data_IF_051686934279
#
_entry.id   IF_051686934279
#
_cell.length_a   1.000
_cell.length_b   1.000
_cell.length_c   1.000
_cell.angle_alpha   90.00
_cell.angle_beta   90.00
_cell.angle_gamma   90.00
#
_symmetry.space_group_name_H-M   'P 1'
#
loop_
_entity.id
_entity.type
_entity.pdbx_description
1 polymer ?
#
# COMPACT_ATOMS: atom_id res chain seq x y z
N UNK A 1 -9.49 -12.22 20.60
CA UNK A 1 -9.61 -12.18 19.61
C UNK A 1 -9.75 -10.48 19.00
N UNK A 2 -9.21 -10.31 17.46
CA UNK A 2 -9.31 -8.94 17.04
C UNK A 2 -10.63 -8.71 16.81
N UNK A 3 -11.23 -7.45 17.03
CA UNK A 3 -12.56 -6.41 17.00
C UNK A 3 -12.29 -5.86 15.60
N UNK A 4 -13.32 -6.08 14.89
CA UNK A 4 -13.09 -5.15 13.44
C UNK A 4 -14.64 -4.63 13.30
N UNK A 5 -15.24 -3.47 12.82
CA UNK A 5 -16.07 -2.79 12.35
C UNK A 5 -15.86 -2.33 11.14
N UNK A 6 -17.48 -3.15 10.53
CA UNK A 6 -17.10 -2.38 9.06
C UNK A 6 -18.65 -1.24 9.11
N UNK A 7 -18.11 -0.28 8.33
CA UNK A 7 -19.10 0.94 7.77
C UNK A 7 -18.95 0.96 6.72
N UNK A 8 -20.54 0.82 6.05
CA UNK A 8 -20.50 0.97 4.42
C UNK A 8 -21.88 0.63 3.78
N UNK A 9 -22.39 1.05 3.13
CA UNK A 9 -23.77 1.08 2.44
C UNK A 9 -23.58 -0.55 1.71
N UNK A 10 -22.47 -0.89 0.91
CA UNK A 10 -22.48 -2.14 0.05
C UNK A 10 -22.86 -3.66 1.11
N UNK A 11 -24.01 -4.10 0.49
CA UNK A 11 -23.61 -5.62 1.37
C UNK A 11 -22.65 -6.82 0.53
N UNK A 12 -22.33 -6.21 -0.39
CA UNK A 12 -21.18 -7.41 -0.84
C UNK A 12 -19.63 -6.87 -0.18
N UNK A 13 -19.45 -5.83 0.31
CA UNK A 13 -18.70 -5.47 0.71
C UNK A 13 -18.55 -5.90 2.38
N UNK A 14 -19.87 -6.21 2.65
CA UNK A 14 -20.25 -6.36 4.10
C UNK A 14 -20.38 -8.05 3.72
N UNK A 15 -20.54 -8.70 2.78
CA UNK A 15 -20.33 -10.15 3.06
C UNK A 15 -19.02 -10.58 2.95
N UNK A 16 -18.23 -9.83 2.18
CA UNK A 16 -17.10 -10.20 2.07
C UNK A 16 -15.93 -10.00 3.12
N UNK A 17 -15.97 -9.04 4.02
CA UNK A 17 -15.75 -8.88 5.31
C UNK A 17 -15.91 -10.00 6.05
N UNK A 18 -17.01 -9.98 6.18
CA UNK A 18 -17.56 -11.24 7.51
C UNK A 18 -17.27 -12.18 6.73
N UNK A 19 -16.78 -12.81 5.53
CA UNK A 19 -16.49 -14.27 5.04
C UNK A 19 -14.76 -14.10 5.10
N UNK A 20 -14.17 -12.59 4.62
CA UNK A 20 -12.76 -12.83 4.44
C UNK A 20 -12.08 -12.71 6.38
N UNK A 21 -12.95 -12.70 7.82
CA UNK A 21 -12.75 -12.56 8.97
C UNK A 21 -13.40 -13.51 9.24
N UNK A 22 -14.15 -14.68 9.15
CA UNK A 22 -14.62 -15.80 9.51
C UNK A 22 -14.31 -16.68 10.45
N UNK A 23 -14.17 -16.63 11.97
CA UNK A 23 -13.43 -17.61 12.98
C UNK A 23 -12.08 -17.48 13.33
N UNK A 24 -11.58 -15.94 13.17
CA UNK A 24 -10.65 -15.34 13.67
C UNK A 24 -10.78 -13.89 14.02
N UNK A 25 -11.80 -13.09 13.62
CA UNK A 25 -12.66 -11.75 14.09
C UNK A 25 -13.67 -11.52 14.71
N UNK A 26 -13.88 -11.12 15.58
CA UNK A 26 -14.72 -10.32 16.02
C UNK A 26 -15.38 -9.14 15.42
N UNK A 27 -16.59 -9.40 14.53
CA UNK A 27 -16.79 -8.34 13.15
C UNK A 27 -18.19 -7.93 13.81
N UNK A 28 -18.67 -6.76 13.55
CA UNK A 28 -19.66 -5.87 13.42
C UNK A 28 -20.25 -4.91 12.35
N UNK A 29 -21.26 -5.11 11.77
CA UNK A 29 -21.21 -4.22 10.89
C UNK A 29 -22.39 -3.51 10.87
N UNK A 30 -22.02 -1.73 10.30
CA UNK A 30 -23.18 -0.88 10.25
C UNK A 30 -23.03 -0.13 9.42
N UNK A 31 -24.73 0.00 9.35
CA UNK A 31 -24.62 1.23 8.28
C UNK A 31 -24.29 2.30 8.70
N UNK A 32 -24.26 2.95 7.76
CA UNK A 32 -23.74 4.58 7.73
C UNK A 32 -24.80 5.46 8.41
N UNK A 33 -24.41 6.11 9.45
CA UNK A 33 -25.40 7.44 10.40
C UNK A 33 -25.61 6.54 11.51
N UNK A 34 -24.91 5.08 12.12
CA UNK A 34 -24.79 4.55 12.73
C UNK A 34 -24.30 5.57 14.13
N UNK A 35 -24.92 5.44 15.76
CA UNK A 35 -24.46 6.06 16.58
C UNK A 35 -23.21 5.55 16.92
N UNK A 36 -22.36 6.65 17.05
CA UNK A 36 -20.64 7.17 17.23
C UNK A 36 -20.50 5.93 18.44
N UNK A 37 -21.62 5.79 19.69
CA UNK A 37 -21.51 5.43 21.03
C UNK A 37 -22.12 3.88 20.50
N UNK A 38 -22.49 3.40 19.46
CA UNK A 38 -21.66 1.58 19.06
C UNK A 38 -20.67 1.47 18.70
N UNK A 39 -20.49 2.38 17.92
CA UNK A 39 -18.89 1.82 17.68
C UNK A 39 -18.01 2.13 18.85
N UNK A 40 -17.82 2.81 19.67
CA UNK A 40 -17.51 3.02 21.27
C UNK A 40 -17.77 1.77 21.76
N UNK A 41 -18.81 1.63 21.64
CA UNK A 41 -19.73 0.31 23.07
C UNK A 41 -18.70 -0.78 22.71
N UNK A 42 -18.43 -1.43 21.11
CA UNK A 42 -17.45 -2.56 20.51
C UNK A 42 -15.98 -2.39 20.62
N UNK A 43 -16.03 -1.07 20.74
CA UNK A 43 -14.06 -0.91 20.84
C UNK A 43 -13.25 -1.91 19.54
N UNK A 44 -13.32 -1.03 18.45
CA UNK A 44 -13.04 -2.04 17.61
C UNK A 44 -11.26 -1.18 17.57
N UNK A 45 -10.35 -3.04 17.05
CA UNK A 45 -9.14 -2.30 16.85
C UNK A 45 -8.90 -2.03 15.55
N UNK A 46 -9.67 -2.38 14.73
CA UNK A 46 -9.65 -2.13 12.99
C UNK A 46 -11.37 -1.47 12.79
N UNK A 47 -11.24 -0.44 12.00
CA UNK A 47 -12.40 0.14 11.51
C UNK A 47 -12.39 -0.23 9.78
N UNK A 48 -13.50 -0.74 9.67
CA UNK A 48 -12.99 -0.52 7.65
C UNK A 48 -14.45 1.00 7.51
N UNK A 49 -14.17 1.71 6.88
CA UNK A 49 -15.54 2.64 6.19
C UNK A 49 -15.17 2.86 4.77
N UNK A 50 -16.52 2.42 4.04
CA UNK A 50 -16.58 3.12 2.54
C UNK A 50 -16.56 4.41 2.49
N UNK A 51 -15.74 4.88 1.16
CA UNK A 51 -15.83 6.40 0.90
C UNK A 51 -16.56 7.13 1.01
N UNK A 52 -17.80 6.79 0.53
CA UNK A 52 -18.96 7.25 0.03
C UNK A 52 -19.28 7.77 1.73
N UNK A 53 -19.49 7.12 2.80
CA UNK A 53 -19.68 7.48 4.11
C UNK A 53 -18.74 8.61 4.92
N UNK A 54 -17.33 8.52 4.26
CA UNK A 54 -16.81 10.12 4.66
C UNK A 54 -16.93 11.06 4.16
N UNK A 55 -18.24 10.88 3.32
CA UNK A 55 -18.86 12.61 2.32
C UNK A 55 -20.03 12.84 2.92
N UNK A 56 -20.61 12.11 3.92
CA UNK A 56 -21.28 12.53 4.61
C UNK A 56 -21.82 12.97 5.85
N UNK A 57 -22.59 13.82 6.16
CA UNK A 57 -22.35 14.80 7.43
C UNK A 57 -21.78 13.83 8.84
N UNK A 58 -20.15 14.53 9.13
CA UNK A 58 -19.68 14.22 10.31
C UNK A 58 -19.08 12.56 9.80
N UNK A 59 -19.24 12.19 8.57
CA UNK A 59 -18.28 10.98 8.17
C UNK A 59 -16.70 11.17 8.31
N UNK A 60 -16.29 11.99 8.17
CA UNK A 60 -14.54 12.58 8.15
C UNK A 60 -14.37 12.57 9.81
N UNK A 61 -15.12 12.24 10.51
CA UNK A 61 -14.76 11.88 12.26
C UNK A 61 -14.12 10.78 12.11
N UNK A 62 -15.11 9.72 11.41
CA UNK A 62 -14.59 8.06 11.85
C UNK A 62 -13.13 8.32 11.07
N UNK A 63 -12.35 9.12 10.47
CA UNK A 63 -10.73 9.00 9.84
C UNK A 63 -9.95 9.36 11.17
N UNK A 64 -10.40 10.49 11.97
CA UNK A 64 -10.03 11.10 13.71
C UNK A 64 -10.43 10.10 14.31
N UNK A 65 -9.30 8.89 14.30
CA UNK A 65 -9.31 7.73 15.31
C UNK A 65 -9.51 8.02 16.83
N UNK A 66 -9.23 9.81 17.18
CA UNK A 66 -9.35 9.73 18.88
C UNK A 66 -10.50 9.68 18.77
N UNK A 67 -11.45 9.99 18.02
CA UNK A 67 -13.07 10.37 18.49
C UNK A 67 -13.82 8.92 18.33
N UNK A 68 -12.64 8.02 18.07
CA UNK A 68 -13.82 7.05 18.33
C UNK A 68 -13.24 5.62 18.87
N UNK A 69 -12.40 6.38 20.18
CA UNK A 69 -12.15 5.60 21.69
C UNK A 69 -12.94 6.73 22.63
N UNK A 70 -13.92 5.69 23.50
CA UNK A 70 -14.09 6.17 24.69
C UNK A 70 -13.17 6.46 25.66
N UNK A 71 -13.52 7.84 26.08
CA UNK A 71 -12.39 8.15 27.12
C UNK A 71 -12.63 8.07 28.27
N UNK A 72 -13.86 7.53 29.04
CA UNK A 72 -14.35 7.37 30.18
C UNK A 72 -14.61 5.53 30.21
N UNK A 73 -13.84 4.88 29.70
CA UNK A 73 -14.14 3.31 29.35
C UNK A 73 -12.95 2.58 30.03
N UNK A 74 -13.20 1.63 31.00
CA UNK A 74 -12.20 0.99 31.86
C UNK A 74 -11.63 0.10 31.21
N UNK A 75 -10.55 0.16 30.13
CA UNK A 75 -9.43 -0.67 29.41
C UNK A 75 -8.88 -0.09 28.54
N UNK A 76 -8.08 -0.89 27.47
CA UNK A 76 -7.27 -0.54 26.70
C UNK A 76 -7.69 1.06 25.76
N UNK A 77 -7.36 2.10 26.00
CA UNK A 77 -7.17 3.18 25.43
C UNK A 77 -6.81 3.54 23.77
N UNK A 78 -6.53 2.54 23.07
CA UNK A 78 -5.96 2.62 21.85
C UNK A 78 -6.47 2.73 21.14
N UNK A 79 -6.59 4.05 20.11
CA UNK A 79 -7.30 4.28 18.79
C UNK A 79 -7.47 2.76 17.81
N UNK A 80 -8.48 2.65 17.18
CA UNK A 80 -8.66 1.63 16.27
C UNK A 80 -7.28 2.17 14.75
N UNK A 81 -7.26 1.03 14.21
CA UNK A 81 -6.49 1.64 12.99
C UNK A 81 -7.72 1.84 11.65
N UNK A 82 -7.64 3.10 11.04
CA UNK A 82 -8.70 3.28 9.63
C UNK A 82 -8.54 2.77 8.84
N UNK A 83 -9.06 1.63 7.78
CA UNK A 83 -9.19 1.51 6.91
C UNK A 83 -10.09 1.97 5.76
N UNK A 84 -9.75 2.71 4.67
CA UNK A 84 -10.66 3.10 3.91
C UNK A 84 -10.44 2.37 2.70
N UNK A 85 -11.82 1.87 2.01
CA UNK A 85 -12.43 1.37 1.14
C UNK A 85 -12.89 2.42 0.19
N UNK A 86 -11.78 2.45 -1.41
CA UNK A 86 -12.22 3.37 -2.31
C UNK A 86 -13.07 2.16 -3.83
N UNK A 87 -13.70 2.91 -4.54
CA UNK A 87 -13.91 2.23 -5.55
C UNK A 87 -13.07 2.87 -6.84
N UNK A 88 -12.99 2.03 -7.47
CA UNK A 88 -13.05 2.23 -9.00
C UNK A 88 -12.77 3.20 -9.46
N UNK A 89 -11.37 3.91 -9.63
CA UNK A 89 -11.41 5.21 -10.27
C UNK A 89 -10.52 6.67 -9.34
N UNK A 90 -11.17 5.90 -8.09
CA UNK A 90 -11.43 7.45 -7.29
C UNK A 90 -9.82 7.26 -6.17
N UNK A 91 -8.87 6.45 -6.54
CA UNK A 91 -7.66 6.63 -5.80
C UNK A 91 -6.58 7.89 -6.26
N UNK A 92 -7.17 8.90 -6.66
CA UNK A 92 -6.88 10.41 -6.56
C UNK A 92 -7.04 11.03 -4.99
N UNK A 93 -8.36 10.42 -3.95
CA UNK A 93 -8.68 10.93 -3.06
C UNK A 93 -7.82 9.82 -1.83
N UNK A 94 -6.61 9.03 -2.32
CA UNK A 94 -6.06 8.31 -0.72
C UNK A 94 -5.34 9.77 -0.45
N UNK A 95 -4.60 10.15 -0.79
CA UNK A 95 -3.98 11.19 -0.09
C UNK A 95 -4.37 12.31 0.67
N UNK A 96 -6.10 12.59 0.17
CA UNK A 96 -6.08 13.41 1.16
C UNK A 96 -6.97 12.75 2.81
N UNK A 97 -7.44 10.59 2.33
CA UNK A 97 -7.72 10.48 3.04
C UNK A 97 -6.62 9.51 4.19
N UNK A 98 -4.98 10.04 3.92
CA UNK A 98 -4.38 9.30 4.64
C UNK A 98 -4.03 10.96 5.31
N UNK A 99 -4.16 12.12 4.38
CA UNK A 99 -4.25 12.92 5.48
C UNK A 99 -5.28 13.68 6.55
N UNK A 100 -6.49 12.91 6.11
CA UNK A 100 -7.21 12.85 7.52
C UNK A 100 -7.23 11.91 8.49
N UNK A 101 -6.35 11.20 8.31
CA UNK A 101 -6.10 10.27 9.47
C UNK A 101 -6.56 8.84 8.67
N UNK A 102 -6.61 8.36 7.90
CA UNK A 102 -6.47 6.97 7.53
C UNK A 102 -5.32 6.29 7.71
N UNK A 103 -5.36 5.24 8.21
CA UNK A 103 -4.01 4.22 8.46
C UNK A 103 -3.97 3.44 7.09
N UNK A 104 -4.66 3.10 6.37
CA UNK A 104 -4.40 2.64 4.80
C UNK A 104 -5.92 2.56 4.43
N UNK A 105 -5.51 2.25 2.73
CA UNK A 105 -6.90 2.17 2.35
C UNK A 105 -7.03 0.74 1.59
N UNK A 106 -8.10 -0.06 0.91
CA UNK A 106 -8.23 -0.91 -0.29
C UNK A 106 -9.16 0.07 -1.04
N UNK A 107 -8.33 -0.58 -2.80
CA UNK A 107 -9.50 -0.70 -3.90
C UNK A 107 -10.60 -1.59 -3.62
N UNK A 108 -11.79 -1.85 -4.02
CA UNK A 108 -13.15 -2.57 -4.78
C UNK A 108 -12.56 -2.90 -5.90
N UNK A 109 -13.05 -4.22 -6.98
CA UNK A 109 -13.38 -5.02 -6.43
C UNK A 109 -11.79 -5.43 -5.31
N UNK A 110 -11.94 -6.22 -4.10
CA UNK A 110 -10.83 -6.87 -3.45
C UNK A 110 -11.22 -8.52 -3.27
N UNK A 111 -9.89 -9.34 -2.93
CA UNK A 111 -10.21 -10.50 -2.43
C UNK A 111 -9.66 -10.85 -1.01
N UNK A 112 -10.63 -11.67 -0.69
CA UNK A 112 -10.52 -11.97 0.74
C UNK A 112 -9.24 -11.93 1.39
N UNK A 113 -8.30 -12.69 0.60
CA UNK A 113 -7.07 -12.48 1.14
C UNK A 113 -6.46 -10.87 0.90
N UNK A 114 -6.42 -10.03 0.76
CA UNK A 114 -6.37 -8.94 0.43
C UNK A 114 -6.60 -8.08 0.99
N UNK A 115 -7.76 -7.99 1.61
CA UNK A 115 -8.64 -7.75 2.82
C UNK A 115 -7.78 -8.09 4.18
N UNK A 116 -8.23 -9.70 4.54
CA UNK A 116 -7.15 -10.19 5.38
C UNK A 116 -5.92 -9.61 5.73
N UNK A 117 -5.13 -9.67 4.47
CA UNK A 117 -3.51 -8.96 4.50
C UNK A 117 -3.04 -7.42 5.27
N UNK A 118 -4.53 -6.96 4.80
CA UNK A 118 -4.23 -5.03 4.62
C UNK A 118 -4.84 -5.49 6.57
N UNK A 119 -5.74 -5.87 7.34
CA UNK A 119 -6.22 -6.11 8.65
C UNK A 119 -5.30 -6.45 9.43
N UNK A 120 -4.43 -7.29 8.96
CA UNK A 120 -3.48 -8.29 9.62
C UNK A 120 -2.44 -7.57 9.81
N UNK A 121 -1.88 -6.68 9.18
CA UNK A 121 -1.14 -5.81 9.00
C UNK A 121 -1.55 -4.54 10.05
N UNK A 122 -2.63 -3.72 10.01
CA UNK A 122 -3.23 -2.75 10.72
C UNK A 122 -2.92 -3.25 11.89
N UNK A 123 -3.44 -4.69 12.44
CA UNK A 123 -3.77 -4.97 14.17
C UNK A 123 -1.83 -5.46 14.41
N UNK A 124 -1.29 -5.97 13.23
CA UNK A 124 0.28 -6.54 14.19
C UNK A 124 1.15 -5.02 14.20
N UNK A 125 1.29 -3.79 13.32
CA UNK A 125 1.04 -2.46 13.68
C UNK A 125 0.80 -2.43 15.00
N UNK A 126 -0.51 -1.96 15.42
CA UNK A 126 -0.79 -1.52 16.17
C UNK A 126 -0.56 -2.02 17.73
N UNK A 127 -0.51 -3.72 17.78
CA UNK A 127 0.33 -4.21 18.69
C UNK A 127 1.44 -4.34 18.72
N UNK A 128 2.30 -3.84 18.39
CA UNK A 128 3.74 -3.80 18.52
C UNK A 128 4.27 -5.23 18.01
N UNK A 129 3.82 -6.36 17.23
CA UNK A 129 4.38 -7.50 16.93
C UNK A 129 4.73 -7.22 15.77
N UNK A 130 4.58 -6.22 15.34
CA UNK A 130 5.77 -6.03 13.94
C UNK A 130 6.57 -5.23 14.35
N UNK A 131 7.92 -5.32 14.47
CA UNK A 131 8.59 -5.07 15.40
C UNK A 131 9.25 -3.23 15.58
N UNK A 132 8.53 -2.83 16.39
CA UNK A 132 8.84 -0.82 16.25
C UNK A 132 9.18 -0.46 17.65
N UNK A 133 9.64 -1.87 18.11
CA UNK A 133 10.36 -1.36 19.61
C UNK A 133 11.36 -1.90 19.82
N UNK A 134 12.25 -2.83 18.97
CA UNK A 134 13.43 -2.94 19.12
C UNK A 134 14.06 -2.91 18.60
N UNK A 135 13.73 -2.03 17.19
CA UNK A 135 14.56 -0.83 16.49
C UNK A 135 13.86 0.19 17.03
N UNK A 136 14.76 1.48 16.86
CA UNK A 136 14.36 2.60 16.77
C UNK A 136 13.43 3.09 16.19
N UNK A 137 12.53 4.14 16.18
CA UNK A 137 11.37 4.42 15.07
C UNK A 137 12.39 4.61 13.71
N UNK A 138 11.66 4.07 12.70
CA UNK A 138 13.29 4.19 11.18
C UNK A 138 12.82 5.73 10.56
N UNK A 139 14.01 5.72 11.06
CA UNK A 139 14.53 6.78 10.81
C UNK A 139 14.40 7.23 8.79
N UNK A 140 13.56 7.48 8.37
CA UNK A 140 13.76 7.33 6.50
C UNK A 140 13.67 9.05 6.60
N UNK A 141 14.85 9.38 5.73
CA UNK A 141 15.57 10.82 5.52
C UNK A 141 14.55 11.41 4.58
N UNK A 142 14.52 12.60 4.14
CA UNK A 142 13.69 13.10 3.17
C UNK A 142 13.89 13.06 1.63
N UNK A 143 14.64 12.20 1.33
CA UNK A 143 15.16 11.63 -0.11
C UNK A 143 14.11 10.15 0.06
N UNK A 144 13.40 9.88 0.75
CA UNK A 144 12.87 8.26 1.06
C UNK A 144 14.12 7.39 1.59
N UNK A 145 15.29 7.82 1.93
CA UNK A 145 16.60 6.34 2.23
C UNK A 145 16.30 6.22 3.83
N UNK A 146 15.63 5.00 4.17
CA UNK A 146 15.76 4.24 5.43
C UNK A 146 17.21 4.70 5.86
N UNK A 147 17.45 5.03 6.60
CA UNK A 147 18.30 5.58 7.95
C UNK A 147 18.68 4.37 8.56
N UNK A 148 20.09 3.79 9.08
CA UNK A 148 20.48 2.75 9.73
C UNK A 148 20.44 1.71 9.84
N UNK A 149 20.07 0.85 8.08
CA UNK A 149 18.52 -0.29 8.05
C UNK A 149 20.09 -1.37 8.31
N UNK A 150 19.60 -1.82 9.22
CA UNK A 150 20.49 -2.66 9.36
C UNK A 150 19.88 -4.26 8.65
N UNK A 151 20.74 -4.94 7.89
CA UNK A 151 19.98 -5.98 6.96
C UNK A 151 21.46 -6.99 6.96
N UNK A 152 20.92 -7.96 7.66
CA UNK A 152 21.67 -9.05 8.00
C UNK A 152 21.36 -10.57 7.77
N UNK A 153 21.95 -11.12 7.21
CA UNK A 153 21.91 -12.70 6.33
C UNK A 153 21.06 -12.97 7.29
N UNK A 154 20.71 -13.50 8.53
CA UNK A 154 20.14 -13.82 9.42
C UNK A 154 18.58 -13.15 9.45
N UNK A 155 18.49 -11.65 9.25
CA UNK A 155 17.62 -10.59 9.40
C UNK A 155 17.02 -10.05 10.96
N UNK A 156 17.92 -9.42 11.37
CA UNK A 156 17.57 -7.83 12.40
C UNK A 156 17.03 -7.08 11.15
N UNK A 157 15.74 -7.14 10.79
CA UNK A 157 14.51 -6.59 9.75
C UNK A 157 14.35 -5.47 10.04
N UNK A 158 14.77 -4.35 9.84
CA UNK A 158 14.09 -3.31 9.51
C UNK A 158 12.66 -3.28 8.79
N UNK A 159 11.63 -2.67 9.58
CA UNK A 159 9.94 -3.16 9.18
C UNK A 159 9.35 -1.82 8.66
N UNK A 160 9.25 -1.45 7.35
CA UNK A 160 8.43 -0.70 6.71
C UNK A 160 6.62 -1.24 7.21
N UNK A 161 6.19 -0.88 8.08
CA UNK A 161 4.59 -1.72 8.23
C UNK A 161 4.97 -2.92 8.26
N UNK A 162 4.22 -3.61 7.62
CA UNK A 162 4.21 -5.11 7.24
C UNK A 162 5.10 -6.49 6.45
N UNK A 163 6.01 -4.60 6.00
CA UNK A 163 7.31 -5.10 4.98
C UNK A 163 8.30 -5.14 5.58
N UNK A 164 9.21 -6.27 5.90
CA UNK A 164 10.18 -6.84 6.28
C UNK A 164 11.62 -6.37 5.35
N UNK A 165 12.48 -5.61 5.53
CA UNK A 165 13.11 -4.60 4.56
C UNK A 165 14.45 -5.86 4.23
N UNK A 166 14.88 -5.93 3.06
CA UNK A 166 15.89 -6.90 3.22
C UNK A 166 16.88 -6.49 2.85
N UNK A 167 16.90 -5.35 1.64
CA UNK A 167 18.32 -4.37 1.42
C UNK A 167 18.05 -3.56 0.34
N UNK A 168 18.30 -2.74 -0.20
CA UNK A 168 18.56 -1.63 -0.71
C UNK A 168 18.90 -2.52 -2.55
N UNK A 169 17.99 -2.35 -3.58
CA UNK A 169 18.09 -2.23 -4.91
C UNK A 169 18.45 -1.11 -5.58
N UNK A 170 18.29 -0.04 -5.56
CA UNK A 170 18.37 0.83 -6.42
C UNK A 170 17.75 2.50 -5.48
N UNK A 171 18.68 3.58 -5.88
CA UNK A 171 18.17 5.08 -5.37
C UNK A 171 18.01 5.65 -6.66
N UNK A 172 16.96 6.41 -6.97
CA UNK A 172 16.82 7.46 -8.45
C UNK A 172 16.16 8.76 -7.66
N UNK A 173 15.82 9.55 -8.89
CA UNK A 173 15.46 11.11 -8.25
C UNK A 173 13.82 10.79 -8.11
N UNK A 174 12.99 9.58 -8.30
CA UNK A 174 11.61 9.58 -7.88
C UNK A 174 11.58 8.19 -6.31
N UNK A 175 12.99 8.77 -5.29
CA UNK A 175 12.96 7.90 -4.55
C UNK A 175 13.91 6.79 -4.48
N UNK A 176 13.62 5.61 -2.97
CA UNK A 176 14.42 4.28 -3.30
C UNK A 176 13.93 3.17 -3.05
N UNK A 177 14.22 2.23 -3.91
CA UNK A 177 13.70 0.80 -4.01
C UNK A 177 14.36 0.03 -3.34
N UNK A 178 13.84 -0.99 -2.61
CA UNK A 178 14.40 -2.02 -1.57
C UNK A 178 13.81 -3.21 -2.08
N UNK A 179 14.27 -4.25 -1.69
CA UNK A 179 14.08 -5.84 -1.42
C UNK A 179 13.29 -6.34 0.11
N UNK A 180 12.11 -6.54 -0.48
CA UNK A 180 11.40 -6.59 1.16
C UNK A 180 10.40 -8.04 1.11
N UNK A 181 10.26 -8.41 1.90
CA UNK A 181 9.37 -9.72 2.44
C UNK A 181 7.99 -9.44 3.04
N UNK A 182 7.12 -9.17 2.34
CA UNK A 182 5.90 -8.88 2.72
C UNK A 182 4.91 -10.39 3.75
N UNK A 183 5.28 -9.83 4.99
CA UNK A 183 4.82 -11.20 5.96
C UNK A 183 3.56 -11.35 5.97
N UNK A 184 2.22 -10.45 5.07
CA UNK A 184 1.46 -10.76 5.18
C UNK A 184 0.82 -11.83 4.51
N UNK A 185 1.44 -11.13 3.09
CA UNK A 185 1.31 -12.31 1.46
C UNK A 185 2.54 -12.95 1.64
N UNK A 186 2.92 -13.47 2.31
CA UNK A 186 4.49 -14.40 2.12
C UNK A 186 5.16 -14.30 1.16
N UNK A 187 5.50 -13.62 0.60
CA UNK A 187 6.26 -12.88 -0.80
C UNK A 187 7.18 -12.20 -0.68
N UNK A 188 8.23 -12.20 -1.65
CA UNK A 188 9.11 -11.30 -1.92
C UNK A 188 8.39 -9.70 -2.43
N UNK A 189 8.80 -9.06 -2.55
CA UNK A 189 8.70 -7.57 -3.70
C UNK A 189 9.61 -6.56 -3.49
N UNK A 190 9.29 -5.68 -4.39
CA UNK A 190 9.87 -4.52 -4.84
C UNK A 190 9.34 -3.42 -3.90
N UNK A 191 9.54 -3.01 -3.11
CA UNK A 191 9.05 -1.66 -1.94
C UNK A 191 10.18 -0.42 -2.47
N UNK A 192 9.12 0.64 -3.03
CA UNK A 192 9.83 1.46 -3.69
C UNK A 192 9.19 2.94 -2.73
N UNK A 193 10.19 3.27 -1.98
CA UNK A 193 9.78 4.65 -0.74
C UNK A 193 9.58 6.04 -1.72
N UNK A 194 9.02 6.67 -1.49
CA UNK A 194 8.84 8.08 -2.37
C UNK A 194 9.35 8.73 -1.19
N UNK A 195 10.40 9.79 -1.94
CA UNK A 195 11.03 11.51 -1.03
C UNK A 195 9.87 11.80 -0.25
N UNK A 196 9.95 12.87 0.59
CA UNK A 196 9.38 14.19 1.47
C UNK A 196 8.72 14.66 0.51
N UNK A 197 9.43 15.59 -0.28
CA UNK A 197 9.19 16.30 -1.20
C UNK A 197 7.90 16.71 -2.10
N UNK A 198 7.57 14.99 -2.40
CA UNK A 198 6.28 14.44 -2.91
C UNK A 198 5.27 15.18 -2.49
N UNK A 199 5.39 15.01 -0.91
CA UNK A 199 4.31 14.87 -0.22
C UNK A 199 3.46 16.30 0.03
N UNK A 200 4.46 17.09 -1.09
CA UNK A 200 3.71 18.48 -0.85
C UNK A 200 3.25 18.72 -1.94
N UNK A 201 3.15 18.38 -3.10
CA UNK A 201 2.83 18.12 -4.31
C UNK A 201 1.44 17.31 -4.09
N UNK A 202 0.31 17.42 -3.86
CA UNK A 202 -0.79 16.58 -4.04
C UNK A 202 -1.38 16.27 -5.35
N UNK A 203 -0.80 16.97 -6.32
CA UNK A 203 -1.64 16.66 -7.50
C UNK A 203 -0.30 15.59 -8.06
N UNK A 204 0.74 15.75 -7.96
CA UNK A 204 1.77 14.53 -8.17
C UNK A 204 1.60 13.54 -7.78
N UNK A 205 1.62 13.54 -6.47
CA UNK A 205 1.30 12.38 -5.49
C UNK A 205 -0.12 11.32 -6.25
N UNK A 206 -1.65 12.47 -6.08
CA UNK A 206 -2.82 11.68 -6.70
C UNK A 206 -2.62 11.44 -8.09
N UNK A 207 -1.67 12.22 -9.17
CA UNK A 207 -1.18 11.85 -10.36
C UNK A 207 -0.66 10.35 -10.44
N UNK A 208 0.65 10.34 -9.42
CA UNK A 208 0.92 8.91 -9.30
C UNK A 208 0.21 7.55 -8.94
N UNK A 209 -0.47 7.63 -7.65
CA UNK A 209 -1.51 6.84 -7.39
C UNK A 209 -2.46 6.82 -8.46
N UNK A 210 -2.98 7.39 -9.31
CA UNK A 210 -4.10 7.09 -10.33
C UNK A 210 -3.17 6.43 -11.31
N UNK A 211 -2.10 6.62 -12.00
CA UNK A 211 -1.35 5.79 -12.94
C UNK A 211 -0.98 4.37 -12.61
N UNK A 212 -0.01 4.08 -11.07
CA UNK A 212 -0.29 3.33 -10.66
C UNK A 212 -1.39 2.15 -10.39
N UNK A 213 -2.20 2.95 -10.08
CA UNK A 213 -3.28 1.72 -10.09
C UNK A 213 -4.13 1.31 -11.73
N UNK A 214 -3.98 2.55 -12.66
CA UNK A 214 -4.53 1.94 -13.74
C UNK A 214 -3.39 1.12 -14.75
N UNK A 215 -1.93 1.16 -14.17
CA UNK A 215 -1.08 -0.20 -14.76
C UNK A 215 -1.09 -1.31 -13.74
N UNK A 216 -1.55 -1.16 -12.49
CA UNK A 216 -1.76 -2.49 -11.45
C UNK A 216 -3.41 -3.31 -12.61
N UNK A 217 -3.87 -2.75 -12.92
CA UNK A 217 -4.83 -3.60 -13.61
C UNK A 217 -4.63 -4.33 -14.87
N UNK A 218 -3.13 -4.26 -15.33
CA UNK A 218 -2.79 -4.86 -16.78
C UNK A 218 -1.81 -5.77 -16.47
N UNK A 219 -2.46 -6.70 -16.49
CA UNK A 219 -1.46 -8.15 -16.54
C UNK A 219 -1.19 -8.30 -17.73
N UNK A 220 0.43 -7.88 -18.10
CA UNK A 220 1.40 -8.33 -19.26
C UNK A 220 2.71 -9.24 -18.73
N UNK A 221 3.50 -9.68 -19.63
CA UNK A 221 4.28 -10.53 -19.17
C UNK A 221 5.88 -9.62 -19.46
N UNK A 222 5.07 -8.30 -19.73
CA UNK A 222 6.89 -7.24 -20.27
C UNK A 222 6.37 -5.91 -19.64
N UNK A 223 5.48 -6.17 -18.30
CA UNK A 223 5.04 -5.09 -17.53
C UNK A 223 5.70 -5.26 -16.30
N UNK A 224 5.63 -5.19 -15.75
CA UNK A 224 6.31 -5.10 -14.03
C UNK A 224 5.06 -4.77 -13.06
N UNK A 225 4.55 -5.73 -12.36
CA UNK A 225 3.11 -5.85 -11.75
C UNK A 225 3.57 -4.98 -10.67
N UNK A 226 2.13 -3.89 -10.26
CA UNK A 226 1.91 -3.12 -9.48
C UNK A 226 1.06 -3.90 -8.78
N UNK A 227 1.35 -4.07 -7.21
CA UNK A 227 0.75 -5.05 -6.17
C UNK A 227 -0.09 -3.70 -5.26
N UNK A 228 0.62 -2.58 -4.95
CA UNK A 228 -0.15 -2.10 -3.65
C UNK A 228 0.19 -0.53 -3.37
N UNK A 229 -0.25 0.53 -2.91
CA UNK A 229 0.04 1.83 -2.57
C UNK A 229 -0.11 1.49 -1.12
N UNK A 230 0.90 2.71 -0.12
CA UNK A 230 0.63 2.58 1.26
C UNK A 230 1.49 3.71 1.86
N UNK A 231 0.60 4.34 2.81
CA UNK A 231 1.49 5.11 3.76
C UNK A 231 2.21 4.44 5.31
N UNK A 232 3.59 4.80 5.48
CA UNK A 232 3.49 4.58 6.76
C UNK A 232 4.79 5.86 7.53
N UNK A 233 4.17 6.46 8.54
CA UNK A 233 4.82 7.59 9.17
C UNK A 233 4.90 8.44 8.22
N UNK A 234 3.63 8.74 7.39
CA UNK A 234 3.87 10.23 6.66
C UNK A 234 4.56 9.67 5.17
N UNK A 235 5.36 8.89 4.97
CA UNK A 235 5.94 8.04 3.74
C UNK A 235 5.16 7.18 3.09
N UNK A 236 4.87 7.65 2.14
CA UNK A 236 4.01 7.14 0.55
C UNK A 236 5.18 6.00 0.46
N UNK A 237 4.85 4.79 0.15
CA UNK A 237 5.51 3.84 -0.46
C UNK A 237 4.75 2.38 -1.75
N UNK A 238 5.65 2.25 -2.48
CA UNK A 238 4.15 1.15 -3.46
C UNK A 238 4.94 -0.22 -3.56
N UNK A 239 4.22 -1.10 -3.65
CA UNK A 239 5.28 -2.46 -3.64
C UNK A 239 4.72 -3.13 -5.51
N UNK A 240 5.72 -3.66 -5.78
CA UNK A 240 5.45 -4.45 -7.17
C UNK A 240 5.91 -5.60 -7.37
N UNK A 241 6.07 -5.99 -8.34
CA UNK A 241 6.89 -7.66 -8.57
C UNK A 241 8.64 -7.55 -8.31
N UNK A 242 9.00 -8.01 -7.53
CA UNK A 242 10.39 -8.38 -7.86
C UNK A 242 10.95 -9.26 -8.80
N UNK A 243 11.74 -8.60 -9.63
CA UNK A 243 12.18 -9.32 -10.73
C UNK A 243 13.72 -9.65 -10.88
N UNK A 244 14.00 -10.90 -10.41
CA UNK A 244 15.48 -10.99 -11.09
C UNK A 244 16.38 -10.55 -12.51
N UNK A 245 17.21 -10.38 -12.36
CA UNK A 245 17.76 -10.34 -13.73
C UNK A 245 18.85 -8.79 -13.58
N UNK A 246 19.37 -8.56 -14.69
CA UNK A 246 19.91 -7.04 -15.04
C UNK A 246 19.28 -6.39 -15.78
N UNK A 247 19.39 -5.25 -15.99
CA UNK A 247 18.79 -3.99 -17.08
C UNK A 247 19.20 -4.07 -17.91
N UNK A 248 18.78 -3.98 -18.99
CA UNK A 248 18.90 -3.74 -20.54
C UNK A 248 20.48 -2.76 -20.25
N UNK A 249 20.68 -1.70 -19.94
CA UNK A 249 22.04 -0.92 -19.76
C UNK A 249 22.67 -1.78 -19.11
N UNK A 250 22.59 -2.38 -17.91
CA UNK A 250 23.64 -3.54 -17.60
C UNK A 250 24.57 -4.47 -18.95
N UNK A 251 23.14 -4.97 -19.65
CA UNK A 251 23.59 -5.46 -20.79
C UNK A 251 24.30 -4.77 -21.78
N UNK A 252 24.03 -4.18 -22.34
CA UNK A 252 24.21 -3.06 -23.22
C UNK A 252 25.79 -2.63 -22.98
N UNK A 253 26.42 -2.32 -21.99
CA UNK A 253 27.56 -2.10 -21.03
C UNK A 253 28.09 -2.48 -21.65
N UNK A 254 27.92 -4.57 -20.85
CA UNK A 254 28.83 -5.27 -20.89
C UNK A 254 28.92 -5.78 -22.66
N UNK A 255 27.52 -5.55 -23.13
CA UNK A 255 27.74 -6.45 -24.68
C UNK A 255 27.71 -5.52 -25.86
N UNK A 256 27.69 -4.28 -25.72
CA UNK A 256 27.22 -3.13 -26.94
C UNK A 256 28.06 -3.45 -28.08
N UNK A 257 28.25 -3.64 -29.33
CA UNK A 257 26.71 -3.80 -29.91
C UNK A 257 26.16 -5.21 -30.02
N UNK A 258 24.99 -5.19 -29.17
CA UNK A 258 23.75 -6.50 -29.36
C UNK A 258 23.91 -6.99 -30.59
N UNK A 259 23.90 -8.20 -30.82
CA UNK A 259 23.19 -8.65 -32.31
C UNK A 259 22.06 -8.58 -32.46
N UNK A 260 21.86 -8.33 -33.85
CA UNK A 260 20.91 -7.22 -34.58
C UNK A 260 19.59 -8.31 -34.28
N UNK A 261 19.26 -9.61 -34.13
CA UNK A 261 18.42 -10.86 -33.92
C UNK A 261 17.61 -10.32 -32.48
N UNK A 262 19.01 -10.21 -31.34
CA UNK A 262 18.79 -10.34 -29.85
C UNK A 262 17.94 -8.58 -29.61
N UNK A 263 19.25 -7.69 -30.59
CA UNK A 263 18.16 -6.29 -30.51
C UNK A 263 16.42 -6.11 -30.67
N UNK A 264 16.35 -6.45 -31.83
CA UNK A 264 14.81 -6.77 -32.55
C UNK A 264 14.25 -7.37 -31.50
N UNK A 265 14.52 -8.52 -30.88
CA UNK A 265 13.94 -9.51 -29.93
C UNK A 265 13.20 -8.30 -28.73
N UNK A 266 13.99 -7.64 -28.22
CA UNK A 266 13.87 -6.50 -26.68
C UNK A 266 13.27 -5.14 -27.27
N UNK A 267 13.42 -5.09 -28.86
CA UNK A 267 12.33 -3.66 -29.11
C UNK A 267 10.92 -4.29 -29.66
N UNK A 268 10.90 -5.89 -29.90
CA UNK A 268 9.76 -6.34 -29.91
C UNK A 268 9.13 -6.20 -28.88
N UNK A 269 9.32 -6.94 -27.86
CA UNK A 269 9.05 -7.10 -26.42
C UNK A 269 8.60 -5.64 -25.56
N UNK A 270 9.29 -4.84 -25.75
CA UNK A 270 8.87 -3.27 -25.38
C UNK A 270 8.11 -2.57 -25.97
N UNK A 271 7.85 -2.92 -27.45
CA UNK A 271 6.62 -2.47 -28.23
C UNK A 271 5.31 -3.38 -27.51
N UNK A 272 5.70 -4.78 -27.55
CA UNK A 272 3.92 -5.02 -26.80
C UNK A 272 3.66 -4.49 -25.77
N UNK A 273 4.50 -4.50 -25.09
CA UNK A 273 4.68 -3.46 -23.06
C UNK A 273 3.84 -1.90 -23.77
N UNK A 274 4.40 -1.79 -24.06
CA UNK A 274 3.40 -0.04 -25.04
C UNK A 274 2.34 -0.57 -25.59
N UNK A 275 2.31 -1.24 -26.25
CA UNK A 275 0.97 -1.26 -26.68
C UNK A 275 -0.33 -1.49 -25.76
N UNK A 276 -0.09 -2.37 -25.05
CA UNK A 276 -0.73 -2.51 -23.30
C UNK A 276 -0.83 -1.49 -22.86
N UNK A 277 -0.21 -0.75 -22.61
CA UNK A 277 -0.12 0.32 -21.68
C UNK A 277 -1.01 1.45 -22.40
N UNK A 278 -0.69 1.64 -23.69
CA UNK A 278 -1.71 2.79 -24.63
C UNK A 278 -2.74 2.50 -24.61
N UNK A 279 -3.39 0.66 -24.76
CA UNK A 279 -4.87 0.63 -25.05
C UNK A 279 -5.69 1.12 -23.62
N UNK A 280 -4.99 1.35 -22.87
CA UNK A 280 -5.52 1.96 -21.21
C UNK A 280 -5.34 3.37 -21.16
N UNK A 281 -5.03 4.20 -22.89
CA UNK A 281 -4.91 5.45 -21.97
C UNK A 281 -3.55 6.09 -22.13
N UNK A 282 -2.51 5.04 -21.35
CA UNK A 282 -1.53 6.27 -20.55
C UNK A 282 -0.16 5.65 -21.55
N UNK A 283 0.93 6.71 -20.89
CA UNK A 283 1.72 6.86 -21.93
C UNK A 283 2.96 6.79 -20.74
N UNK A 284 4.25 5.64 -21.05
CA UNK A 284 5.58 5.53 -20.06
C UNK A 284 6.07 7.16 -19.79
N UNK A 285 6.40 7.52 -21.20
CA UNK A 285 7.37 8.94 -20.91
C UNK A 285 8.07 8.65 -20.20
N UNK A 286 9.30 7.50 -19.83
CA UNK A 286 10.69 7.07 -19.26
C UNK A 286 11.17 6.20 -19.80
N UNK A 287 10.48 5.70 -21.37
CA UNK A 287 11.30 4.23 -21.40
C UNK A 287 12.89 4.91 -22.12
N UNK A 288 13.94 4.19 -21.12
CA UNK A 288 14.93 3.78 -21.22
C UNK A 288 15.50 2.62 -21.00
N UNK A 289 16.85 2.20 -21.17
CA UNK A 289 17.66 0.66 -21.06
C UNK A 289 17.52 0.32 -19.49
N UNK A 290 17.66 2.02 -18.70
CA UNK A 290 17.86 1.75 -17.17
C UNK A 290 16.06 0.81 -16.49
N UNK A 291 14.88 1.49 -17.58
CA UNK A 291 13.63 0.92 -16.89
C UNK A 291 13.03 -0.51 -17.75
N UNK A 292 14.08 -1.28 -18.20
CA UNK A 292 13.49 -2.59 -18.88
C UNK A 292 14.79 -3.69 -18.63
#
# INVERSE_FOLDING_TARGET
>A
MARVTVITHDLDTRLETLAALEGGHDVCAYLPGAPLQQLRAHQPDVVIVDAPVLDEPGGTSLLDATTLVDQDAPGRQRPPAVLVLLAEGEEAQIVAYFEAGADDYLVKPFGRRHLRAKIEGLQAVRLGLLDTAAHDPIAISDEGVIMNPEFDEDGGHTQLGRYSIRGMLGRGGYGVVYRAWDVAMGREVALKVLPKEMHHDNEAVARFFREASAISRLHHPNIVQFYEVGNYQGRYYFTMELLEGETLKKIAEREAPLDPRRAARYVAEIAKALGAINSIGLVHRDIKPENV
#
